data_IF_950944126889
#
_entry.id   IF_950944126889
#
_cell.length_a   1.000
_cell.length_b   1.000
_cell.length_c   1.000
_cell.angle_alpha   90.00
_cell.angle_beta   90.00
_cell.angle_gamma   90.00
#
_symmetry.space_group_name_H-M   'P 1'
#
loop_
_entity.id
_entity.type
_entity.pdbx_description
1 polymer ?
#
# COMPACT_ATOMS: atom_id res chain seq x y z
N UNK A 1 -9.36 3.84 -4.61
CA UNK A 1 -8.22 3.31 -5.31
C UNK A 1 -8.87 2.03 -6.19
N UNK A 2 -8.18 1.34 -7.13
CA UNK A 2 -8.88 0.12 -7.73
C UNK A 2 -7.72 -0.64 -7.61
N UNK A 3 -8.13 -1.84 -7.08
CA UNK A 3 -7.50 -3.02 -6.26
C UNK A 3 -6.61 -3.58 -7.18
N UNK A 4 -6.75 -3.58 -8.83
CA UNK A 4 -5.96 -4.13 -9.96
C UNK A 4 -4.85 -3.21 -10.14
N UNK A 5 -4.70 -2.12 -9.29
CA UNK A 5 -3.10 -1.38 -8.82
C UNK A 5 -2.46 -1.86 -8.35
N UNK A 6 -3.07 -2.92 -7.37
CA UNK A 6 -1.96 -3.30 -6.47
C UNK A 6 -1.08 -4.37 -7.30
N UNK A 7 -1.84 -4.78 -8.13
CA UNK A 7 -1.24 -6.58 -8.71
C UNK A 7 0.56 -5.81 -9.65
N UNK A 8 -0.09 -4.75 -9.71
CA UNK A 8 1.64 -3.77 -10.37
C UNK A 8 2.73 -2.90 -9.81
N UNK A 9 2.01 -2.51 -8.12
CA UNK A 9 2.85 -1.96 -7.59
C UNK A 9 3.48 -2.79 -6.63
N UNK A 10 4.70 -2.09 -5.97
CA UNK A 10 5.73 -2.64 -5.45
C UNK A 10 6.63 -1.87 -4.55
N UNK A 11 6.86 -2.33 -3.39
CA UNK A 11 7.37 -1.52 -2.48
C UNK A 11 8.30 -0.93 -3.13
N UNK A 12 8.75 0.81 -3.20
CA UNK A 12 9.72 1.84 -3.05
C UNK A 12 11.05 1.50 -2.27
N UNK A 13 11.16 0.78 -1.46
CA UNK A 13 12.25 0.27 -0.73
C UNK A 13 12.98 -0.97 -1.49
N UNK A 14 12.41 -2.15 -1.35
CA UNK A 14 13.05 -3.04 -1.74
C UNK A 14 12.22 -3.84 -2.70
N UNK A 15 11.35 -2.99 -3.26
CA UNK A 15 11.00 -3.68 -4.70
C UNK A 15 10.11 -5.04 -4.82
N UNK A 16 10.21 -5.36 -3.93
CA UNK A 16 8.87 -6.80 -3.43
C UNK A 16 7.66 -6.14 -3.21
N UNK A 17 6.31 -7.39 -3.30
CA UNK A 17 5.05 -7.38 -3.32
C UNK A 17 4.75 -6.68 -2.20
N UNK A 18 3.48 -6.16 -2.24
CA UNK A 18 2.90 -5.00 -1.39
C UNK A 18 1.23 -6.16 -1.04
N UNK A 19 0.94 -6.56 -0.10
CA UNK A 19 -0.10 -7.05 0.69
C UNK A 19 -1.25 -5.76 0.78
N UNK A 20 -2.33 -5.71 0.23
CA UNK A 20 -3.40 -4.89 0.73
C UNK A 20 -4.65 -5.31 1.84
N UNK A 21 -4.18 -4.60 3.05
CA UNK A 21 -5.33 -4.57 3.88
C UNK A 21 -6.11 -3.21 3.57
N UNK A 22 -7.88 -3.56 3.70
CA UNK A 22 -8.94 -2.85 3.25
C UNK A 22 -9.27 -2.45 4.70
N UNK A 23 -9.77 -1.43 4.93
CA UNK A 23 -10.29 -0.60 5.97
C UNK A 23 -12.08 -0.21 5.80
N UNK A 24 -12.29 0.44 4.75
CA UNK A 24 -12.79 0.41 3.72
C UNK A 24 -12.77 0.85 2.25
N UNK A 25 -14.20 0.61 1.35
CA UNK A 25 -14.09 0.06 0.40
C UNK A 25 -15.33 0.69 -0.21
N UNK A 26 -15.59 1.49 -1.27
CA UNK A 26 -16.64 1.98 -1.68
C UNK A 26 -16.71 1.91 -3.24
N UNK A 27 -17.78 0.77 -3.79
CA UNK A 27 -17.52 0.80 -5.70
C UNK A 27 -16.99 0.45 -6.04
N UNK A 28 -15.67 -0.60 -5.73
CA UNK A 28 -14.83 -1.19 -6.10
C UNK A 28 -13.32 -0.81 -5.84
N UNK A 29 -13.47 0.70 -5.47
CA UNK A 29 -12.51 1.94 -4.97
C UNK A 29 -12.08 1.31 -3.40
N UNK A 30 -10.96 1.09 -3.20
CA UNK A 30 -10.47 0.79 -2.11
C UNK A 30 -10.50 2.82 -1.34
N UNK A 31 -11.12 2.96 -0.35
CA UNK A 31 -10.77 4.51 0.15
C UNK A 31 -9.95 4.65 1.21
N UNK A 32 -10.44 4.05 2.59
CA UNK A 32 -9.29 3.41 3.50
C UNK A 32 -8.77 1.97 3.65
N UNK A 33 -6.86 2.02 4.23
CA UNK A 33 -6.55 0.71 4.38
C UNK A 33 -5.07 0.69 3.84
N UNK A 34 -4.14 -0.41 4.04
CA UNK A 34 -3.27 -0.28 4.55
C UNK A 34 -2.26 -0.90 3.28
N UNK A 35 -1.05 -0.80 2.81
CA UNK A 35 -0.30 -1.78 1.75
C UNK A 35 0.50 -2.22 3.10
N UNK A 36 1.11 -3.44 3.32
CA UNK A 36 2.51 -3.96 4.14
C UNK A 36 2.87 -4.36 2.96
N UNK A 37 4.35 -4.19 3.22
CA UNK A 37 5.53 -5.06 2.50
C UNK A 37 5.42 -6.60 2.90
N UNK A 38 5.20 -7.61 2.07
CA UNK A 38 5.43 -8.70 2.32
C UNK A 38 6.92 -9.21 2.62
N UNK A 39 8.04 -8.45 2.50
CA UNK A 39 8.96 -8.80 2.86
C UNK A 39 9.19 -8.51 4.55
N UNK A 40 9.59 -9.60 5.32
CA UNK A 40 10.00 -9.63 6.88
C UNK A 40 10.91 -8.96 7.28
N UNK A 41 12.08 -8.62 6.07
CA UNK A 41 13.40 -7.22 6.23
C UNK A 41 12.81 -5.91 6.11
N UNK A 42 12.00 -5.49 5.27
CA UNK A 42 10.98 -4.02 5.10
C UNK A 42 10.32 -3.61 6.35
N UNK A 43 9.05 -4.89 6.29
CA UNK A 43 8.16 -4.76 7.34
C UNK A 43 7.66 -3.31 7.50
N UNK A 44 7.67 -2.34 6.31
CA UNK A 44 7.20 -0.78 5.84
C UNK A 44 5.41 -1.24 5.47
N UNK A 45 4.60 -0.25 6.24
CA UNK A 45 3.55 -0.08 6.24
C UNK A 45 3.01 1.26 5.73
N UNK A 46 2.21 1.37 4.60
CA UNK A 46 2.11 2.73 3.92
C UNK A 46 0.17 2.92 3.89
N UNK A 47 0.17 3.65 4.52
CA UNK A 47 -1.42 4.13 4.49
C UNK A 47 -2.15 4.58 3.03
N UNK A 48 -3.29 4.03 3.56
CA UNK A 48 -4.34 4.57 2.23
C UNK A 48 -5.39 5.68 2.44
N UNK A 49 -5.51 6.81 2.30
CA UNK A 49 -6.46 7.55 2.75
C UNK A 49 -7.02 8.65 1.21
N UNK A 50 -8.51 8.34 1.55
CA UNK A 50 -9.04 9.26 0.48
C UNK A 50 -9.20 8.31 -0.92
N UNK A 51 -8.48 7.51 -0.81
CA UNK A 51 -7.92 6.65 -2.07
C UNK A 51 -6.78 7.13 -2.74
N UNK A 52 -6.09 7.61 -2.06
CA UNK A 52 -4.69 7.53 -2.30
C UNK A 52 -3.75 6.94 -1.50
N UNK A 53 -2.84 6.17 -2.02
CA UNK A 53 -1.85 5.55 -1.48
C UNK A 53 -0.87 6.16 -1.13
N UNK A 54 -0.24 5.95 0.49
CA UNK A 54 0.63 7.01 0.46
C UNK A 54 2.29 6.40 0.35
N UNK A 55 3.21 6.23 -0.37
CA UNK A 55 4.21 5.22 -1.04
C UNK A 55 5.56 6.15 -0.91
N UNK A 56 5.68 7.25 -0.35
CA UNK A 56 6.51 7.91 0.33
C UNK A 56 7.23 7.07 1.11
N UNK A 57 8.47 6.95 0.83
CA UNK A 57 9.66 6.38 1.90
C UNK A 57 9.16 7.18 2.99
N UNK A 58 9.58 6.22 4.10
CA UNK A 58 9.47 7.18 5.62
C UNK A 58 11.29 7.28 5.37
N UNK A 59 10.76 9.27 5.53
CA UNK A 59 12.09 10.08 5.31
C UNK A 59 13.23 9.45 6.14
N UNK A 60 14.21 8.85 5.71
CA UNK A 60 15.20 8.80 6.68
C UNK A 60 15.71 9.81 8.16
N UNK A 61 15.54 9.48 8.76
CA UNK A 61 16.03 10.74 9.49
C UNK A 61 16.90 9.82 9.99
#
# INVERSE_FOLDING_TARGET
MKKTLIEILACPICKNDLSLNIDKEEEEEVISGTLNCINNKCKLIFNISEGIPNLLPPNNI
#
